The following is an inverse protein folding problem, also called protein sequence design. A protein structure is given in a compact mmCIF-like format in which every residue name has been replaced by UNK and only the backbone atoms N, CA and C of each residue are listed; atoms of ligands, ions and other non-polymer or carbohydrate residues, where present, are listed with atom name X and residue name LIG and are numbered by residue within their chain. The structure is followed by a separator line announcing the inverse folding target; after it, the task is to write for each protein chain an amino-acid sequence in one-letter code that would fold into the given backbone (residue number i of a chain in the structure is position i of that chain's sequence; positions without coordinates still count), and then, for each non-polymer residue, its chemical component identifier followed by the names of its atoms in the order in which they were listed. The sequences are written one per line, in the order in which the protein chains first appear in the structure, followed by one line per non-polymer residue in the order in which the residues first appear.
data_IF_551087597851
#
_entry.id   IF_551087597851
#
_cell.length_a   1.000
_cell.length_b   1.000
_cell.length_c   1.000
_cell.angle_alpha   90.00
_cell.angle_beta   90.00
_cell.angle_gamma   90.00
#
_symmetry.space_group_name_H-M   'P 1'
#
loop_
_entity.id
_entity.type
_entity.pdbx_description
1 polymer ?
#
# COMPACT_ATOMS: atom_id res chain seq x y z
N UNK A 1 14.53 -36.18 -24.11
CA UNK A 1 14.95 -34.96 -23.35
C UNK A 1 13.45 -34.35 -23.09
N UNK A 2 13.09 -35.09 -22.14
CA UNK A 2 12.07 -34.99 -21.38
C UNK A 2 12.02 -34.37 -20.00
N UNK A 3 10.64 -34.05 -19.61
CA UNK A 3 10.41 -33.72 -18.29
C UNK A 3 11.09 -32.09 -17.59
N UNK A 4 11.51 -31.41 -18.44
CA UNK A 4 11.53 -29.77 -18.41
C UNK A 4 10.05 -28.70 -18.11
N UNK A 5 8.97 -29.41 -18.31
CA UNK A 5 7.75 -28.61 -18.61
C UNK A 5 6.71 -28.68 -17.23
N UNK A 6 7.24 -29.46 -15.76
CA UNK A 6 6.33 -29.95 -14.76
C UNK A 6 6.51 -28.65 -13.95
N UNK A 7 6.13 -27.28 -13.96
CA UNK A 7 5.79 -26.22 -12.87
C UNK A 7 4.85 -25.08 -13.18
N UNK A 8 3.72 -25.01 -13.89
CA UNK A 8 3.09 -24.41 -13.42
C UNK A 8 1.19 -24.89 -13.51
N UNK A 9 0.67 -24.54 -12.13
CA UNK A 9 -0.57 -25.80 -12.19
C UNK A 9 -1.67 -24.70 -13.04
N UNK A 10 -1.94 -25.55 -13.54
CA UNK A 10 -3.49 -24.91 -14.72
C UNK A 10 -3.54 -26.29 -15.79
N UNK A 11 -2.55 -26.72 -16.52
CA UNK A 11 -2.43 -27.44 -17.93
C UNK A 11 -1.77 -26.60 -18.99
N UNK A 12 -1.64 -27.32 -20.10
CA UNK A 12 -1.11 -26.55 -21.34
C UNK A 12 -1.70 -25.55 -21.95
N UNK A 13 -2.88 -25.52 -21.80
CA UNK A 13 -3.92 -24.35 -22.77
C UNK A 13 -3.82 -23.20 -21.65
N UNK A 14 -3.85 -23.34 -20.31
CA UNK A 14 -3.42 -21.61 -19.35
C UNK A 14 -1.90 -21.08 -19.72
N UNK A 15 -0.58 -22.20 -19.94
CA UNK A 15 0.12 -21.63 -19.93
C UNK A 15 0.69 -21.23 -21.57
N UNK A 16 0.12 -21.54 -22.49
CA UNK A 16 0.21 -20.61 -23.76
C UNK A 16 -1.07 -19.62 -23.40
N UNK A 17 -1.69 -19.83 -23.09
CA UNK A 17 -2.95 -18.87 -22.92
C UNK A 17 -1.77 -17.20 -22.14
N UNK A 18 -1.20 -17.73 -21.11
CA UNK A 18 -0.29 -16.47 -20.47
C UNK A 18 0.73 -16.26 -21.28
N UNK A 19 1.54 -17.26 -22.06
CA UNK A 19 2.77 -17.20 -22.81
C UNK A 19 2.50 -16.01 -24.25
N UNK A 20 1.16 -16.09 -24.61
CA UNK A 20 0.35 -15.14 -25.66
C UNK A 20 0.18 -14.03 -24.79
N UNK A 21 -0.40 -13.78 -24.05
CA UNK A 21 -0.35 -12.57 -22.82
C UNK A 21 0.68 -12.10 -22.79
N UNK A 22 1.46 -12.64 -22.35
CA UNK A 22 3.54 -12.04 -22.07
C UNK A 22 3.76 -11.09 -23.33
N UNK A 23 3.36 -11.72 -24.77
CA UNK A 23 3.90 -11.65 -25.58
C UNK A 23 3.44 -10.41 -26.61
N UNK A 24 1.90 -10.28 -26.19
CA UNK A 24 1.49 -9.28 -26.53
C UNK A 24 1.35 -7.83 -25.71
N UNK A 25 2.21 -8.30 -24.31
CA UNK A 25 2.96 -6.95 -23.72
C UNK A 25 4.17 -6.45 -24.31
N UNK A 26 4.51 -7.23 -25.36
CA UNK A 26 5.93 -6.93 -25.55
C UNK A 26 7.37 -7.73 -24.80
N UNK A 27 7.05 -9.01 -23.88
CA UNK A 27 7.80 -9.85 -24.05
C UNK A 27 8.64 -10.56 -24.86
N UNK A 28 9.58 -10.72 -25.13
CA UNK A 28 10.40 -11.68 -25.82
C UNK A 28 10.06 -13.41 -25.41
N UNK A 29 11.38 -13.76 -26.18
CA UNK A 29 11.11 -15.33 -25.41
C UNK A 29 12.30 -15.49 -24.19
N UNK A 30 13.30 -14.79 -24.74
CA UNK A 30 14.35 -14.65 -23.64
C UNK A 30 13.96 -13.92 -22.40
N UNK A 31 13.43 -12.88 -21.99
CA UNK A 31 12.79 -12.38 -20.92
C UNK A 31 11.67 -13.74 -20.46
N UNK A 32 11.18 -14.67 -21.35
CA UNK A 32 10.08 -15.64 -20.17
C UNK A 32 11.11 -16.36 -20.20
N UNK A 33 12.18 -17.00 -21.02
CA UNK A 33 13.06 -18.12 -19.98
C UNK A 33 13.74 -17.14 -18.85
N UNK A 34 14.50 -15.93 -18.80
CA UNK A 34 15.24 -15.43 -17.93
C UNK A 34 13.86 -15.38 -16.01
N UNK A 35 12.76 -15.38 -16.73
CA UNK A 35 11.56 -15.20 -15.70
C UNK A 35 11.49 -16.44 -14.92
N UNK A 36 11.66 -17.71 -15.96
CA UNK A 36 11.58 -18.99 -15.45
C UNK A 36 12.63 -19.64 -15.06
N UNK A 37 14.12 -19.22 -15.29
CA UNK A 37 15.51 -19.50 -15.01
C UNK A 37 15.53 -18.75 -13.45
N UNK A 38 14.73 -17.55 -13.09
CA UNK A 38 14.40 -16.98 -11.54
C UNK A 38 13.48 -17.81 -11.02
N UNK A 39 12.64 -18.78 -10.96
CA UNK A 39 11.59 -19.72 -10.91
C UNK A 39 10.03 -18.69 -10.36
N UNK A 40 10.46 -17.07 -11.04
CA UNK A 40 9.01 -16.59 -11.12
C UNK A 40 7.45 -17.81 -11.64
N UNK A 41 6.49 -17.08 -10.89
CA UNK A 41 5.50 -17.46 -11.55
C UNK A 41 4.75 -16.73 -12.60
N UNK A 42 4.54 -17.28 -13.92
CA UNK A 42 4.35 -17.05 -15.09
C UNK A 42 3.07 -16.55 -15.07
N UNK A 43 2.07 -16.78 -14.18
CA UNK A 43 0.73 -15.95 -13.77
C UNK A 43 1.35 -14.35 -13.48
N UNK A 44 1.82 -14.66 -12.22
CA UNK A 44 2.00 -13.22 -11.91
C UNK A 44 3.15 -12.21 -12.66
N UNK A 45 4.19 -12.94 -13.11
CA UNK A 45 4.77 -11.92 -14.67
C UNK A 45 4.10 -11.52 -15.29
N UNK A 46 2.71 -12.05 -15.79
CA UNK A 46 1.95 -11.75 -17.31
C UNK A 46 0.98 -10.82 -16.37
N UNK A 47 0.88 -10.87 -15.44
CA UNK A 47 -0.20 -10.20 -14.31
C UNK A 47 0.73 -8.53 -14.14
N UNK A 48 2.12 -8.67 -14.09
CA UNK A 48 3.46 -7.42 -13.92
C UNK A 48 3.11 -6.53 -15.23
N UNK A 49 3.46 -7.20 -16.16
CA UNK A 49 3.46 -6.79 -17.27
C UNK A 49 2.11 -5.87 -17.96
N UNK A 50 0.71 -7.21 -17.69
CA UNK A 50 -0.77 -6.28 -17.49
C UNK A 50 -0.81 -5.04 -16.55
N UNK A 51 -0.24 -4.85 -15.94
CA UNK A 51 -0.27 -3.67 -15.23
C UNK A 51 0.80 -2.74 -15.53
N UNK A 52 1.64 -2.56 -16.83
CA UNK A 52 2.35 -2.04 -17.44
C UNK A 52 4.06 -2.19 -16.63
N UNK A 53 4.04 -2.78 -16.50
CA UNK A 53 5.56 -2.85 -15.61
C UNK A 53 6.18 -3.17 -16.36
N UNK A 54 7.70 -2.74 -17.01
CA UNK A 54 8.55 -3.49 -17.72
C UNK A 54 9.41 -4.71 -17.25
N UNK A 55 10.01 -5.26 -17.98
CA UNK A 55 10.79 -6.45 -17.76
C UNK A 55 12.08 -6.60 -16.62
N UNK A 56 12.52 -5.36 -17.02
CA UNK A 56 13.80 -4.93 -16.14
C UNK A 56 13.04 -4.70 -14.91
N UNK A 57 12.03 -3.99 -14.47
CA UNK A 57 11.32 -3.69 -13.47
C UNK A 57 10.88 -4.80 -12.39
N UNK A 58 9.90 -6.05 -12.98
CA UNK A 58 10.05 -7.11 -12.87
C UNK A 58 11.21 -7.95 -12.24
N UNK A 59 11.87 -7.85 -13.12
CA UNK A 59 13.21 -8.55 -12.70
C UNK A 59 14.34 -7.87 -11.49
N UNK A 60 14.18 -6.87 -11.35
CA UNK A 60 14.87 -6.17 -10.49
C UNK A 60 14.39 -6.37 -8.99
N UNK A 61 12.97 -6.44 -9.28
CA UNK A 61 11.60 -6.18 -7.39
C UNK A 61 12.36 -7.92 -7.40
N UNK A 62 12.04 -9.20 -8.07
CA UNK A 62 12.61 -10.35 -8.02
C UNK A 62 14.25 -10.58 -7.13
N UNK A 63 14.98 -9.41 -7.75
CA UNK A 63 16.13 -9.87 -7.64
C UNK A 63 16.85 -9.19 -6.04
N UNK A 64 15.70 -8.05 -5.47
CA UNK A 64 15.52 -7.61 -4.71
C UNK A 64 14.80 -8.44 -3.24
N UNK A 65 14.63 -9.39 -3.98
CA UNK A 65 13.89 -10.57 -2.77
C UNK A 65 12.43 -9.64 -2.29
N UNK A 66 11.52 -9.04 -3.66
CA UNK A 66 10.31 -8.58 -3.18
C UNK A 66 9.74 -10.20 -3.83
N UNK A 67 8.57 -10.78 -3.56
CA UNK A 67 7.50 -11.54 -3.96
C UNK A 67 6.94 -10.63 -4.97
N UNK A 68 6.61 -11.41 -6.10
CA UNK A 68 5.96 -11.07 -7.39
C UNK A 68 4.67 -10.84 -7.68
N UNK A 69 4.04 -11.53 -6.54
CA UNK A 69 2.11 -11.22 -6.12
C UNK A 69 2.54 -10.25 -5.86
N UNK A 70 3.17 -9.49 -4.60
CA UNK A 70 3.14 -8.38 -4.25
C UNK A 70 3.36 -6.95 -4.73
N UNK A 71 4.32 -7.46 -5.65
CA UNK A 71 4.72 -6.35 -6.50
C UNK A 71 3.55 -6.18 -7.75
N UNK A 72 2.69 -6.93 -8.12
CA UNK A 72 1.62 -6.85 -8.94
C UNK A 72 0.84 -6.24 -8.18
N UNK A 73 0.16 -6.32 -6.85
CA UNK A 73 -0.38 -5.96 -6.06
C UNK A 73 -0.56 -4.47 -6.04
N UNK A 74 0.88 -4.06 -6.16
CA UNK A 74 1.40 -2.89 -5.79
C UNK A 74 1.08 -1.87 -7.06
N UNK A 75 1.44 -2.55 -8.09
CA UNK A 75 1.32 -1.95 -9.54
C UNK A 75 -0.08 -1.86 -9.61
N UNK A 76 -0.98 -2.93 -9.55
CA UNK A 76 -2.41 -2.68 -9.63
C UNK A 76 -3.06 -1.45 -8.58
N UNK A 77 -2.56 -0.54 -7.53
CA UNK A 77 -2.53 0.04 -6.59
C UNK A 77 -1.74 1.27 -7.23
N UNK A 78 -1.49 1.72 -8.52
CA UNK A 78 -1.34 2.32 -9.33
C UNK A 78 0.25 2.74 -8.81
N UNK A 79 1.07 1.97 -7.90
CA UNK A 79 2.55 2.49 -7.16
C UNK A 79 3.33 2.03 -8.52
N UNK A 80 4.26 3.05 -8.61
CA UNK A 80 5.19 3.33 -9.79
C UNK A 80 6.39 2.23 -9.12
N UNK A 81 7.45 1.26 -10.10
CA UNK A 81 8.32 0.57 -9.84
C UNK A 81 9.14 1.07 -8.55
N UNK A 82 9.90 2.35 -8.91
CA UNK A 82 10.98 2.84 -8.40
C UNK A 82 10.29 3.08 -6.70
N UNK A 83 9.10 3.49 -6.66
CA UNK A 83 8.19 3.33 -5.72
C UNK A 83 8.33 2.11 -4.47
N UNK A 84 8.01 1.02 -5.21
CA UNK A 84 7.77 -0.41 -4.48
C UNK A 84 9.25 -0.82 -4.31
N UNK A 85 10.46 -0.28 -4.88
CA UNK A 85 11.70 -0.61 -4.10
C UNK A 85 11.82 0.22 -3.37
N UNK A 86 11.91 1.32 -3.79
CA UNK A 86 12.28 2.03 -2.55
C UNK A 86 11.85 2.12 -1.54
N UNK A 87 10.14 1.36 -1.39
CA UNK A 87 9.91 1.20 0.41
C UNK A 87 10.25 -0.13 1.19
N UNK A 88 10.60 -0.74 -0.61
CA UNK A 88 11.39 -2.02 0.28
C UNK A 88 12.98 -2.22 0.62
N UNK A 89 13.87 -1.52 0.01
CA UNK A 89 15.13 -0.55 0.46
C UNK A 89 15.14 -0.49 2.05
N UNK A 90 14.34 0.42 1.70
CA UNK A 90 13.69 1.48 3.19
C UNK A 90 13.25 0.61 4.60
N UNK A 91 13.00 -0.75 3.95
CA UNK A 91 12.19 -1.75 5.55
C UNK A 91 11.28 -1.13 5.97
N UNK A 92 10.40 -0.62 4.43
CA UNK A 92 8.54 -0.14 5.69
C UNK A 92 7.87 -1.12 6.31
N UNK A 93 8.40 -2.64 6.25
CA UNK A 93 7.86 -3.71 5.66
C UNK A 93 8.69 -4.99 6.73
N UNK A 94 8.80 -5.09 7.90
CA UNK A 94 9.21 -5.75 8.30
C UNK A 94 8.86 -6.64 8.67
N UNK A 95 7.37 -6.72 8.77
CA UNK A 95 6.15 -7.70 8.58
C UNK A 95 5.36 -7.49 7.09
N UNK A 96 5.29 -8.17 6.01
CA UNK A 96 5.21 -8.59 4.95
C UNK A 96 3.24 -8.14 4.92
N UNK A 97 2.33 -8.65 5.88
CA UNK A 97 0.90 -8.41 5.92
C UNK A 97 0.80 -7.21 6.16
N UNK A 98 1.48 -6.03 6.73
CA UNK A 98 1.29 -4.76 6.95
C UNK A 98 1.88 -3.78 5.86
N UNK A 99 2.73 -4.19 5.36
CA UNK A 99 3.24 -3.58 3.83
C UNK A 99 2.22 -3.96 2.78
N UNK A 100 1.76 -4.58 3.02
CA UNK A 100 1.33 -5.79 1.41
C UNK A 100 -0.11 -5.73 1.59
N UNK A 101 -0.85 -5.42 3.18
CA UNK A 101 -2.09 -5.79 3.09
C UNK A 101 -3.04 -7.03 3.10
N UNK A 102 -3.12 -8.07 3.83
CA UNK A 102 -3.98 -8.64 4.13
C UNK A 102 -4.67 -7.81 5.05
N UNK A 103 -5.95 -6.97 4.39
CA UNK A 103 -7.08 -6.41 4.99
C UNK A 103 -7.18 -4.78 4.15
N UNK A 104 -8.44 -4.42 4.21
CA UNK A 104 -8.66 -3.49 3.11
C UNK A 104 -8.00 -1.86 3.42
N UNK A 105 -6.47 -2.37 3.85
CA UNK A 105 -5.67 -0.84 4.18
C UNK A 105 -4.33 -1.29 4.48
N UNK A 106 -3.57 -1.25 3.56
CA UNK A 106 -2.55 -1.46 3.52
C UNK A 106 -1.84 -0.25 3.14
N UNK A 107 -0.51 0.35 3.14
CA UNK A 107 0.44 0.74 2.72
C UNK A 107 0.27 1.17 1.32
N UNK A 108 0.06 -0.13 -0.03
CA UNK A 108 -0.40 0.08 -1.17
C UNK A 108 -1.84 1.08 -1.44
N UNK A 109 -2.65 0.85 -0.81
CA UNK A 109 -3.81 1.64 -0.51
C UNK A 109 -3.32 3.22 -0.23
N UNK A 110 -2.71 3.66 0.58
CA UNK A 110 -2.16 5.14 0.71
C UNK A 110 -1.16 5.42 -0.48
N UNK A 111 -0.47 4.20 -1.16
CA UNK A 111 0.45 4.58 -2.29
C UNK A 111 -0.48 5.09 -3.56
N UNK A 112 -1.60 4.20 -3.83
CA UNK A 112 -2.33 4.74 -4.58
C UNK A 112 -3.13 5.83 -4.52
N UNK A 113 -3.72 6.44 -3.32
CA UNK A 113 -4.04 7.19 -2.75
C UNK A 113 -3.07 8.98 -2.85
N UNK A 114 -2.51 8.48 -2.86
CA UNK A 114 -0.77 9.37 -3.32
C UNK A 114 0.12 10.31 -2.45
N UNK A 115 -0.03 8.91 -0.71
CA UNK A 115 1.08 9.01 -0.27
C UNK A 115 2.41 8.62 -1.21
N UNK A 116 3.64 9.01 -0.45
CA UNK A 116 4.93 8.89 -0.99
C UNK A 116 5.46 8.19 -0.14
N UNK A 117 6.46 7.20 -0.83
CA UNK A 117 7.25 6.53 0.40
C UNK A 117 8.07 6.98 1.70
N UNK A 118 8.92 8.02 1.78
CA UNK A 118 8.84 9.13 2.69
C UNK A 118 7.61 9.26 4.03
N UNK A 119 6.78 10.01 3.28
CA UNK A 119 5.36 10.06 4.14
C UNK A 119 4.73 8.63 4.87
N UNK A 120 5.27 7.26 4.42
CA UNK A 120 4.64 5.89 4.52
C UNK A 120 5.96 5.34 5.78
N UNK A 121 7.11 5.68 5.57
CA UNK A 121 7.58 5.54 6.86
C UNK A 121 7.62 6.39 7.78
N UNK A 122 7.76 7.56 8.01
CA UNK A 122 7.69 8.74 8.76
C UNK A 122 6.28 7.84 9.73
N UNK A 123 4.79 7.80 9.23
CA UNK A 123 3.69 6.93 9.77
C UNK A 123 3.84 5.82 10.02
N UNK A 124 4.90 5.01 9.75
CA UNK A 124 4.97 3.65 10.13
C UNK A 124 5.91 4.17 11.49
N UNK A 125 6.93 4.92 11.85
CA UNK A 125 7.72 5.12 12.61
C UNK A 125 6.93 5.90 13.72
N UNK A 126 6.18 6.07 13.80
CA UNK A 126 4.81 6.90 14.48
C UNK A 126 3.97 6.32 14.70
N UNK A 127 3.78 4.91 14.18
CA UNK A 127 2.85 4.07 15.11
C UNK A 127 1.34 4.48 14.58
N UNK A 128 1.65 5.19 13.48
CA UNK A 128 0.01 5.51 12.42
C UNK A 128 -0.91 4.41 11.72
N UNK A 129 -1.67 3.72 12.45
CA UNK A 129 -2.24 2.85 11.46
C UNK A 129 -2.91 3.09 10.20
N UNK A 130 -2.41 2.43 9.13
CA UNK A 130 -2.65 3.00 7.94
C UNK A 130 -4.02 2.99 7.64
N UNK A 131 -5.03 2.00 8.05
CA UNK A 131 -6.69 2.49 8.26
C UNK A 131 -6.89 4.31 8.57
N UNK A 132 -6.46 4.64 9.78
CA UNK A 132 -6.23 5.88 10.15
C UNK A 132 -5.73 6.98 8.94
N UNK A 133 -4.29 6.77 8.68
CA UNK A 133 -4.14 7.66 7.20
C UNK A 133 -5.17 7.16 5.94
N UNK A 134 -5.83 6.36 5.78
CA UNK A 134 -6.66 6.21 4.20
C UNK A 134 -8.00 6.82 4.35
N UNK A 135 -8.37 6.94 5.61
CA UNK A 135 -9.57 8.14 6.28
C UNK A 135 -9.09 9.26 5.78
N UNK A 136 -8.28 9.81 6.76
CA UNK A 136 -7.70 11.52 6.94
C UNK A 136 -7.30 11.96 5.10
N UNK A 137 -7.16 10.96 4.79
CA UNK A 137 -6.82 11.25 3.23
C UNK A 137 -8.37 11.13 2.81
N UNK A 138 -9.06 9.90 2.71
CA UNK A 138 -10.52 10.15 2.16
C UNK A 138 -11.57 11.36 2.72
N UNK A 139 -11.16 11.91 3.92
CA UNK A 139 -12.01 13.25 4.12
C UNK A 139 -11.33 14.52 4.41
N UNK A 140 -10.66 14.49 3.35
CA UNK A 140 -9.83 15.89 2.77
C UNK A 140 -8.80 16.28 4.43
N UNK A 141 -8.74 15.56 5.34
CA UNK A 141 -7.82 15.69 6.39
C UNK A 141 -6.04 15.83 5.96
N UNK A 142 -5.78 14.76 5.28
CA UNK A 142 -4.88 14.97 4.60
C UNK A 142 -3.64 14.26 5.38
N UNK A 143 -2.26 13.83 5.09
CA UNK A 143 -1.39 12.78 6.04
C UNK A 143 -0.64 14.31 6.86
N UNK A 144 -0.47 15.67 6.21
CA UNK A 144 0.27 16.30 6.94
C UNK A 144 -0.05 16.74 8.19
N UNK A 145 -1.64 17.26 8.22
CA UNK A 145 -2.52 17.25 9.51
C UNK A 145 -2.75 15.97 10.55
N UNK A 146 -2.37 14.90 9.86
CA UNK A 146 -3.07 13.88 10.55
C UNK A 146 -1.21 14.02 11.52
N UNK A 147 -0.27 13.93 10.86
CA UNK A 147 1.15 14.01 11.31
C UNK A 147 1.23 15.22 12.55
N UNK A 148 0.98 16.26 12.03
CA UNK A 148 0.38 17.56 13.21
C UNK A 148 0.38 17.29 14.17
N UNK A 149 -1.22 16.65 14.03
CA UNK A 149 -1.86 15.96 15.21
C UNK A 149 -0.99 14.61 16.06
N UNK A 150 -0.39 14.06 15.50
CA UNK A 150 0.31 12.81 16.15
C UNK A 150 1.77 13.86 16.66
N UNK A 151 2.19 14.87 16.60
CA UNK A 151 3.73 15.88 16.98
C UNK A 151 3.06 16.49 18.29
N UNK A 152 1.47 16.78 18.26
CA UNK A 152 0.89 17.58 19.42
C UNK A 152 0.76 16.05 20.14
N UNK A 153 0.81 14.72 20.65
CA UNK A 153 0.15 13.80 21.14
C UNK A 153 -0.73 13.24 20.83
N UNK A 154 -1.70 13.35 20.12
CA UNK A 154 -2.99 12.64 19.95
C UNK A 154 -2.39 11.04 19.05
N UNK A 155 -3.17 9.97 19.59
CA UNK A 155 -2.75 8.52 19.09
C UNK A 155 -3.68 7.71 19.35
N UNK A 156 -3.06 6.52 18.23
CA UNK A 156 -4.69 5.24 18.07
C UNK A 156 -5.87 6.41 17.94
N UNK A 157 -6.73 5.80 18.75
CA UNK A 157 -8.75 6.11 19.00
C UNK A 157 -8.44 7.97 18.68
N UNK A 158 -7.74 8.79 19.17
CA UNK A 158 -7.54 10.35 19.51
C UNK A 158 -7.65 10.55 17.90
N UNK A 159 -6.47 9.65 17.28
CA UNK A 159 -6.48 10.38 15.67
C UNK A 159 -7.43 10.01 14.84
N UNK A 160 -8.20 8.82 14.88
CA UNK A 160 -9.40 8.48 14.49
C UNK A 160 -10.38 9.36 14.93
N UNK A 161 -10.44 9.83 16.05
CA UNK A 161 -11.71 11.01 16.54
C UNK A 161 -11.43 12.35 15.58
N UNK A 162 -10.25 12.92 14.84
CA UNK A 162 -9.84 14.17 14.20
C UNK A 162 -10.50 13.39 13.27
N UNK A 163 -9.68 12.70 12.60
CA UNK A 163 -10.49 12.50 11.10
C UNK A 163 -11.97 12.42 11.08
N UNK A 164 -12.18 11.54 12.14
CA UNK A 164 -14.41 11.46 11.78
C UNK A 164 -15.37 13.02 12.30
N UNK A 165 -14.05 13.94 13.15
CA UNK A 165 -14.95 15.29 13.48
C UNK A 165 -14.32 15.77 11.71
N UNK A 166 -13.22 15.84 11.23
CA UNK A 166 -13.24 16.37 9.50
C UNK A 166 -14.43 15.81 8.79
N UNK A 167 -14.51 14.52 8.87
CA UNK A 167 -15.72 13.75 7.79
C UNK A 167 -16.79 14.49 8.45
N UNK A 168 -17.60 15.00 9.31
CA UNK A 168 -18.59 15.66 10.57
C UNK A 168 -18.62 17.24 10.10
N UNK A 169 -17.37 17.48 9.26
CA UNK A 169 -17.01 19.06 9.17
C UNK A 169 -16.82 19.68 10.15
N UNK A 170 -16.27 19.45 11.40
CA UNK A 170 -15.87 19.72 12.37
C UNK A 170 -14.66 20.08 12.37
N UNK A 171 -13.93 21.41 12.76
CA UNK A 171 -12.77 22.30 12.42
C UNK A 171 -11.90 21.16 13.34
N UNK A 172 -10.68 20.35 12.51
CA UNK A 172 -10.03 19.89 12.74
C UNK A 172 -8.67 20.39 14.75
N UNK A 173 -8.84 21.20 14.60
CA UNK A 173 -8.21 22.62 15.62
C UNK A 173 -8.77 22.40 16.87
N UNK A 174 -10.32 22.43 16.56
CA UNK A 174 -10.94 22.13 18.18
C UNK A 174 -10.87 20.86 18.39
N UNK A 175 -10.78 19.74 17.83
CA UNK A 175 -10.19 18.60 18.11
C UNK A 175 -8.99 18.43 19.00
N UNK A 176 -7.84 19.01 18.34
CA UNK A 176 -6.59 19.31 18.61
C UNK A 176 -6.46 20.34 20.23
N UNK A 177 -7.31 21.29 20.54
CA UNK A 177 -7.37 22.49 21.76
C UNK A 177 -8.12 21.30 22.45
N UNK A 178 -9.25 21.22 22.48
CA UNK A 178 -10.16 19.75 23.35
C UNK A 178 -9.24 18.50 23.72
N UNK A 179 -8.05 17.77 22.94
CA UNK A 179 -7.11 17.16 23.67
C UNK A 179 -5.69 17.64 24.55
N UNK A 180 -5.73 19.51 24.47
CA UNK A 180 -4.54 19.39 24.63
C UNK A 180 -5.20 20.06 26.23
N UNK A 181 -6.48 20.43 26.30
CA UNK A 181 -7.19 20.28 27.60
C UNK A 181 -6.95 19.08 28.51
N UNK A 182 -6.56 18.27 28.17
CA UNK A 182 -6.83 16.76 28.15
C UNK A 182 -7.88 15.66 28.08
N UNK A 183 -8.78 16.19 27.30
CA UNK A 183 -9.30 15.25 26.49
C UNK A 183 -8.92 14.03 25.84
N UNK A 184 -9.41 12.76 26.03
CA UNK A 184 -9.03 11.73 25.40
C UNK A 184 -9.80 10.86 24.52
N UNK A 185 -10.20 9.78 23.75
CA UNK A 185 -10.82 8.64 23.65
C UNK A 185 -12.21 8.95 23.33
N UNK A 186 -13.11 8.30 24.01
CA UNK A 186 -14.80 8.77 23.91
C UNK A 186 -14.97 9.83 24.80
N UNK A 187 -14.08 10.51 25.36
CA UNK A 187 -14.46 11.89 26.24
C UNK A 187 -14.43 13.13 25.19
N UNK A 188 -13.14 12.83 24.60
CA UNK A 188 -12.91 13.31 23.34
C UNK A 188 -13.88 13.45 21.96
N UNK A 189 -14.51 12.55 22.16
CA UNK A 189 -15.21 11.92 21.04
C UNK A 189 -16.88 12.40 21.54
N UNK A 190 -17.32 12.21 22.76
CA UNK A 190 -18.55 13.03 23.12
C UNK A 190 -18.57 14.48 22.88
N UNK A 191 -17.07 15.24 23.31
CA UNK A 191 -17.41 16.74 23.25
C UNK A 191 -17.77 16.92 21.80
N UNK A 192 -17.12 16.50 20.83
CA UNK A 192 -17.18 16.72 19.37
C UNK A 192 -18.54 16.60 18.53
N UNK A 193 -19.09 15.54 19.70
CA UNK A 193 -20.30 15.28 18.78
C UNK A 193 -21.71 15.50 20.05
N UNK A 194 -21.67 16.23 21.20
CA UNK A 194 -22.44 17.25 22.26
C UNK A 194 -23.21 18.01 21.48
N UNK A 195 -24.39 18.31 21.95
CA UNK A 195 -25.22 19.48 21.48
C UNK A 195 -24.65 20.93 21.64
N UNK A 196 -23.87 21.24 20.16
CA UNK A 196 -23.02 22.62 20.34
C UNK A 196 -24.40 23.71 20.92
N UNK A 197 -24.07 24.37 22.41
CA UNK A 197 -25.05 24.77 22.45
C UNK A 197 -25.36 26.02 21.45
N UNK A 198 -27.08 26.42 20.64
CA UNK A 198 -27.21 27.55 20.40
C UNK A 198 -27.46 29.02 21.27
#
# INVERSE_FOLDING_TARGET
MEDVYRRFSGGWERRDGLLARARRKGATTDDLRAAEAKGMDLGHYVEALEADASDESIHAAVDAGILLSVFVRALRANAAPAQIMEAHEKQVAADSAYAWGIGRSGYLDLLNKGATPDQLIVLHEREIHPDITLRAIESGLGIAKLLEANDKGLRGADLLCLVEAQEQQVNPDEVLDAHLRGLRGLDLYNHLRGPKGQ
#
